data_IF_759369628962
#
_entry.id   IF_759369628962
#
_cell.length_a   1.000
_cell.length_b   1.000
_cell.length_c   1.000
_cell.angle_alpha   90.00
_cell.angle_beta   90.00
_cell.angle_gamma   90.00
#
_symmetry.space_group_name_H-M   'P 1'
#
loop_
_entity.id
_entity.type
_entity.pdbx_description
1 polymer ?
#
# COMPACT_ATOMS: atom_id res chain seq x y z
N UNK A 1 -20.54 -52.37 -24.36
CA UNK A 1 -19.82 -52.22 -25.67
C UNK A 1 -18.52 -52.24 -25.25
N UNK A 2 -17.71 -52.99 -25.21
CA UNK A 2 -16.16 -53.15 -25.02
C UNK A 2 -15.19 -52.37 -25.91
N UNK A 3 -14.79 -51.45 -25.41
CA UNK A 3 -14.09 -50.57 -26.62
C UNK A 3 -12.50 -50.99 -26.26
N UNK A 4 -12.09 -51.58 -27.57
CA UNK A 4 -11.06 -52.61 -27.52
C UNK A 4 -9.59 -51.12 -27.46
N UNK A 5 -8.62 -51.19 -26.61
CA UNK A 5 -7.53 -50.16 -26.43
C UNK A 5 -6.47 -50.81 -28.21
N UNK A 6 -5.93 -49.78 -28.82
CA UNK A 6 -5.25 -50.00 -29.93
C UNK A 6 -3.65 -50.25 -29.43
N UNK A 7 -2.68 -50.96 -29.75
CA UNK A 7 -1.41 -50.63 -29.25
C UNK A 7 -1.24 -50.42 -30.49
N UNK A 8 0.02 -49.02 -30.60
CA UNK A 8 0.87 -48.97 -31.60
C UNK A 8 2.05 -49.00 -30.83
N UNK A 9 2.58 -49.94 -31.67
CA UNK A 9 4.13 -50.19 -31.99
C UNK A 9 5.56 -49.71 -32.70
N UNK A 10 5.66 -48.78 -32.46
CA UNK A 10 7.18 -48.38 -33.49
C UNK A 10 8.39 -49.77 -34.10
N UNK A 11 8.80 -49.49 -35.26
CA UNK A 11 9.78 -50.36 -35.79
C UNK A 11 10.83 -50.70 -34.85
N UNK A 12 11.14 -50.35 -34.05
CA UNK A 12 12.25 -50.49 -33.43
C UNK A 12 12.24 -51.42 -32.43
N UNK A 13 11.31 -52.30 -31.43
CA UNK A 13 10.99 -53.36 -30.50
C UNK A 13 11.42 -52.62 -29.38
N UNK A 14 11.42 -51.66 -28.89
CA UNK A 14 11.86 -51.52 -27.49
C UNK A 14 10.56 -50.77 -26.45
N UNK A 15 10.43 -51.38 -25.81
CA UNK A 15 9.11 -51.04 -24.61
C UNK A 15 9.65 -49.94 -23.93
N UNK A 16 9.40 -48.93 -24.00
CA UNK A 16 9.11 -47.99 -23.55
C UNK A 16 8.06 -47.96 -22.35
N UNK A 17 8.30 -48.24 -20.85
CA UNK A 17 7.13 -48.45 -20.09
C UNK A 17 6.06 -47.14 -20.17
N UNK A 18 5.12 -47.00 -20.31
CA UNK A 18 4.24 -46.02 -20.21
C UNK A 18 4.26 -45.68 -18.42
N UNK A 19 5.03 -44.52 -17.78
CA UNK A 19 5.11 -44.70 -16.54
C UNK A 19 3.84 -43.81 -16.22
N UNK A 20 2.54 -44.44 -15.10
CA UNK A 20 1.41 -43.77 -15.49
C UNK A 20 1.28 -42.41 -14.83
N UNK A 21 0.30 -42.18 -15.85
CA UNK A 21 -0.06 -40.61 -15.08
C UNK A 21 -1.18 -41.03 -14.51
N UNK A 22 -0.90 -41.14 -13.16
CA UNK A 22 -1.82 -41.38 -11.91
C UNK A 22 -1.48 -40.71 -10.83
N UNK A 23 -1.37 -39.44 -11.26
CA UNK A 23 -2.13 -38.55 -9.26
C UNK A 23 -2.48 -37.39 -10.49
N UNK A 24 -4.37 -37.43 -10.11
CA UNK A 24 -4.96 -36.28 -10.36
C UNK A 24 -4.41 -35.15 -8.86
N UNK A 25 -3.55 -34.58 -9.70
CA UNK A 25 -2.99 -33.50 -8.86
C UNK A 25 -4.34 -32.74 -8.68
N UNK A 26 -4.71 -31.83 -7.70
CA UNK A 26 -5.45 -31.42 -7.22
C UNK A 26 -5.82 -30.03 -7.84
N UNK A 27 -6.93 -29.92 -8.83
CA UNK A 27 -6.83 -28.66 -9.62
C UNK A 27 -6.98 -27.50 -9.29
N UNK A 28 -6.93 -27.82 -7.87
CA UNK A 28 -6.26 -25.95 -7.37
C UNK A 28 -5.12 -26.11 -6.83
N UNK A 29 -4.43 -26.48 -7.17
CA UNK A 29 -3.19 -26.63 -7.34
C UNK A 29 -2.45 -25.59 -8.06
N UNK A 30 -3.09 -25.85 -9.33
CA UNK A 30 -2.70 -25.47 -10.84
C UNK A 30 -3.72 -24.00 -10.26
N UNK A 31 -3.97 -23.46 -9.66
CA UNK A 31 -4.63 -22.06 -9.53
C UNK A 31 -3.59 -21.40 -8.79
N UNK A 32 -2.95 -21.83 -7.76
CA UNK A 32 -2.01 -21.05 -7.08
C UNK A 32 -1.13 -19.85 -8.11
N UNK A 33 -1.63 -18.57 -7.50
CA UNK A 33 -1.05 -17.57 -8.24
C UNK A 33 -0.05 -17.04 -6.95
N UNK A 34 0.89 -16.65 -7.47
CA UNK A 34 1.87 -16.49 -6.51
C UNK A 34 1.80 -14.53 -6.69
N UNK A 35 2.09 -13.59 -5.65
CA UNK A 35 2.10 -12.56 -5.71
C UNK A 35 3.26 -11.91 -4.64
N UNK A 36 3.85 -11.01 -5.36
CA UNK A 36 5.31 -10.42 -4.60
C UNK A 36 4.44 -9.37 -2.96
N UNK A 37 4.91 -9.02 -2.54
CA UNK A 37 4.45 -8.19 -1.34
C UNK A 37 3.82 -6.68 -2.28
N UNK A 38 4.63 -6.62 -3.04
CA UNK A 38 4.56 -4.94 -3.49
C UNK A 38 3.33 -5.09 -4.45
N UNK A 39 2.85 -6.46 -5.31
CA UNK A 39 1.30 -6.65 -5.72
C UNK A 39 0.19 -6.82 -4.59
N UNK A 40 0.44 -7.07 -3.44
CA UNK A 40 -0.27 -7.39 -2.50
C UNK A 40 -0.75 -6.08 -1.79
N UNK A 41 0.09 -5.39 -1.82
CA UNK A 41 0.67 -3.61 -1.55
C UNK A 41 -0.64 -2.75 -2.38
N UNK A 42 -0.54 -3.25 -3.93
CA UNK A 42 -1.62 -2.50 -5.03
C UNK A 42 -2.49 -2.66 -5.06
N UNK A 43 -2.87 -4.58 -4.83
CA UNK A 43 -4.28 -4.59 -4.92
C UNK A 43 -4.94 -4.03 -3.50
N UNK A 44 -4.09 -3.94 -2.54
CA UNK A 44 -4.96 -3.55 -1.46
C UNK A 44 -5.23 -2.13 -1.20
N UNK A 45 -4.41 -1.16 -2.08
CA UNK A 45 -4.13 0.30 -1.97
C UNK A 45 -5.55 0.38 -3.25
N UNK A 46 -5.87 -0.20 -4.23
CA UNK A 46 -6.88 -0.23 -5.55
C UNK A 46 -8.36 -0.69 -4.57
N UNK A 47 -8.45 -1.76 -3.55
CA UNK A 47 -9.39 -2.24 -2.73
C UNK A 47 -10.06 -1.29 -2.03
N UNK A 48 -9.52 -0.74 -1.39
CA UNK A 48 -9.99 -0.20 -0.45
C UNK A 48 -9.44 1.66 -0.44
N UNK A 49 -9.09 2.00 -1.63
CA UNK A 49 -8.89 3.39 -2.04
C UNK A 49 -8.24 3.92 -0.91
N UNK A 50 -7.25 3.36 -0.62
CA UNK A 50 -5.96 4.04 0.57
C UNK A 50 -4.01 4.35 -0.50
N UNK A 51 -3.75 5.19 -0.11
CA UNK A 51 -2.84 5.55 -1.13
C UNK A 51 -1.91 4.50 -1.11
N UNK A 52 -0.88 4.04 -1.73
CA UNK A 52 -0.19 3.13 -1.57
C UNK A 52 1.16 3.19 -0.55
N UNK A 53 1.82 4.43 -0.73
CA UNK A 53 2.97 5.14 0.11
C UNK A 53 2.23 4.99 1.76
N UNK A 54 1.16 5.39 2.17
CA UNK A 54 0.64 5.38 3.35
C UNK A 54 0.65 3.62 4.11
N UNK A 55 -0.14 2.59 3.33
CA UNK A 55 0.42 1.40 3.48
C UNK A 55 1.50 0.72 3.75
N UNK A 56 2.31 0.94 2.67
CA UNK A 56 3.57 0.60 2.84
C UNK A 56 4.30 1.26 4.02
N UNK A 57 3.96 2.21 4.53
CA UNK A 57 4.89 3.55 5.48
C UNK A 57 4.31 2.89 7.13
N UNK A 58 2.54 2.03 7.24
CA UNK A 58 2.43 2.05 7.86
C UNK A 58 3.30 0.18 8.34
N UNK A 59 2.90 -0.37 7.04
CA UNK A 59 3.87 -1.98 7.34
C UNK A 59 5.27 -1.29 7.75
N UNK A 60 5.89 -0.79 7.28
CA UNK A 60 7.27 -0.86 7.53
C UNK A 60 7.36 -0.18 9.03
N UNK A 61 6.24 1.17 9.70
CA UNK A 61 6.67 1.16 10.80
C UNK A 61 6.12 0.68 12.03
N UNK A 62 5.06 -0.59 12.01
CA UNK A 62 4.62 -1.26 12.48
C UNK A 62 5.60 -2.67 12.57
N UNK A 63 6.39 -3.35 11.57
CA UNK A 63 7.29 -4.77 11.74
C UNK A 63 8.44 -4.80 10.68
N UNK A 64 8.61 -4.18 10.27
CA UNK A 64 9.48 -3.68 8.59
C UNK A 64 9.28 -4.66 7.86
N UNK A 65 8.38 -4.83 7.75
CA UNK A 65 7.82 -5.81 6.82
C UNK A 65 7.23 -7.27 6.95
N UNK A 66 7.65 -7.32 8.04
CA UNK A 66 8.20 -8.73 9.05
C UNK A 66 6.46 -9.61 9.52
N UNK A 67 6.57 -10.92 8.49
CA UNK A 67 5.02 -11.48 8.75
C UNK A 67 4.66 -12.28 9.96
N UNK A 68 5.89 -12.45 10.52
CA UNK A 68 5.82 -13.10 11.97
C UNK A 68 6.29 -12.21 12.72
N UNK A 69 5.90 -11.05 13.09
CA UNK A 69 6.00 -10.50 14.05
C UNK A 69 4.88 -10.28 15.13
N UNK A 70 5.36 -10.41 16.00
CA UNK A 70 4.05 -10.64 17.57
C UNK A 70 4.75 -9.51 18.18
N UNK A 71 4.11 -8.34 19.05
CA UNK A 71 4.28 -7.43 19.51
C UNK A 71 3.69 -7.95 21.33
N UNK A 72 4.44 -7.46 21.89
CA UNK A 72 4.53 -7.56 23.72
C UNK A 72 2.72 -7.10 24.29
N UNK A 73 2.55 -6.39 23.43
CA UNK A 73 0.76 -6.45 23.71
C UNK A 73 0.10 -7.33 22.78
N UNK A 74 0.45 -8.39 21.91
CA UNK A 74 -0.23 -8.96 21.29
C UNK A 74 -0.87 -8.56 19.59
N UNK A 75 -0.21 -7.72 19.35
CA UNK A 75 -0.54 -7.51 17.58
C UNK A 75 0.26 -8.03 17.10
N UNK A 76 -0.07 -8.30 16.16
CA UNK A 76 0.27 -9.67 14.66
C UNK A 76 0.37 -9.20 13.84
N UNK A 77 1.67 -10.14 12.67
CA UNK A 77 1.68 -9.55 11.53
C UNK A 77 2.00 -8.66 10.80
N UNK A 78 2.03 -8.87 9.51
CA UNK A 78 3.37 -7.27 9.21
C UNK A 78 2.29 -5.55 9.43
N UNK A 79 1.10 -5.79 9.87
CA UNK A 79 0.58 -4.29 9.96
C UNK A 79 0.12 -4.62 10.89
N UNK A 80 0.72 -5.14 11.97
CA UNK A 80 0.52 -5.21 13.82
C UNK A 80 -1.24 -5.30 14.00
N UNK A 81 -2.14 -5.96 13.62
CA UNK A 81 -3.57 -5.87 13.62
C UNK A 81 -3.38 -6.93 15.26
N UNK A 82 -3.99 -6.52 16.04
CA UNK A 82 -4.89 -6.80 17.24
C UNK A 82 -5.65 -8.00 16.78
N UNK A 83 -5.83 -9.12 17.76
CA UNK A 83 -6.57 -10.46 17.52
C UNK A 83 -7.90 -9.88 17.24
N UNK A 84 -8.70 -9.12 17.85
CA UNK A 84 -9.41 -8.79 18.00
C UNK A 84 -10.01 -7.90 16.87
N UNK A 85 -8.95 -7.23 16.36
CA UNK A 85 -9.69 -6.25 15.25
C UNK A 85 -9.43 -7.26 13.96
N UNK A 86 -8.43 -8.39 14.29
CA UNK A 86 -8.34 -8.77 12.81
C UNK A 86 -9.63 -9.62 12.65
N UNK A 87 -10.25 -10.17 13.70
CA UNK A 87 -11.50 -10.90 13.66
C UNK A 87 -12.72 -9.96 13.10
N UNK A 88 -12.70 -8.94 13.58
CA UNK A 88 -13.48 -7.93 12.92
C UNK A 88 -13.65 -7.64 11.58
N UNK A 89 -12.40 -7.00 11.06
CA UNK A 89 -11.72 -7.14 9.45
C UNK A 89 -12.27 -8.45 8.56
N UNK A 90 -12.37 -9.33 9.24
CA UNK A 90 -12.31 -11.17 8.71
C UNK A 90 -11.19 -11.26 8.18
N UNK A 91 -10.00 -11.11 9.00
CA UNK A 91 -8.58 -11.96 8.83
C UNK A 91 -8.55 -13.08 9.88
N UNK A 92 -8.72 -14.64 9.35
CA UNK A 92 -8.88 -15.48 9.64
C UNK A 92 -7.28 -15.95 10.25
N UNK A 93 -6.03 -15.61 9.41
CA UNK A 93 -4.68 -16.27 10.38
C UNK A 93 -4.21 -14.44 9.98
N UNK A 94 -3.64 -14.29 11.20
CA UNK A 94 -2.58 -12.58 10.71
C UNK A 94 -1.36 -12.92 10.84
N UNK A 95 -1.14 -14.07 10.60
CA UNK A 95 0.32 -14.27 10.10
C UNK A 95 0.45 -14.34 8.38
N UNK A 96 -0.65 -14.93 8.15
CA UNK A 96 -0.72 -14.19 6.43
C UNK A 96 -0.53 -12.71 5.43
N UNK A 97 0.44 -12.98 5.13
CA UNK A 97 0.66 -11.76 4.48
C UNK A 97 0.06 -10.97 4.05
N UNK A 98 -1.10 -11.80 3.09
CA UNK A 98 -2.45 -10.98 2.30
C UNK A 98 -2.98 -10.99 3.35
N UNK A 99 -3.86 -11.84 3.85
CA UNK A 99 -4.78 -11.28 4.98
C UNK A 99 -4.46 -10.28 5.73
N UNK A 100 -3.14 -10.61 6.38
CA UNK A 100 -2.70 -9.39 7.34
C UNK A 100 -2.51 -8.21 6.46
N UNK A 101 -2.02 -7.77 5.34
CA UNK A 101 -1.93 -6.38 4.40
C UNK A 101 -3.68 -5.89 4.03
N UNK A 102 -4.33 -6.58 3.08
CA UNK A 102 -5.92 -6.66 3.42
C UNK A 102 -6.55 -5.72 4.53
N UNK A 103 -6.95 -6.83 5.83
CA UNK A 103 -7.45 -6.09 6.78
C UNK A 103 -6.52 -4.86 7.35
N UNK A 104 -5.14 -4.57 7.24
CA UNK A 104 -4.67 -3.47 7.71
C UNK A 104 -5.02 -2.50 7.06
N UNK A 105 -5.07 -2.77 5.48
CA UNK A 105 -5.56 -1.64 4.68
C UNK A 105 -7.04 -1.49 4.93
N UNK A 106 -8.19 -2.42 5.24
CA UNK A 106 -9.13 -2.04 5.51
C UNK A 106 -9.80 -0.72 6.52
N UNK A 107 -8.64 -1.07 7.84
CA UNK A 107 -8.75 -0.59 8.96
C UNK A 107 -8.54 0.86 9.03
N UNK A 108 -7.39 0.97 8.52
CA UNK A 108 -6.86 2.77 7.88
C UNK A 108 -7.73 3.05 6.84
N UNK A 109 -8.48 2.59 6.06
CA UNK A 109 -9.15 3.49 5.34
C UNK A 109 -10.70 3.65 6.28
N UNK A 110 -11.47 2.51 7.44
CA UNK A 110 -12.02 3.16 7.99
C UNK A 110 -11.78 4.21 9.25
N UNK A 111 -10.57 4.61 9.52
CA UNK A 111 -9.77 5.28 10.31
C UNK A 111 -9.95 7.10 9.19
N UNK A 112 -9.41 6.58 8.03
CA UNK A 112 -9.44 7.96 7.10
C UNK A 112 -11.17 8.48 6.86
N UNK A 113 -11.93 7.58 6.55
CA UNK A 113 -13.33 7.59 6.61
C UNK A 113 -13.61 8.50 7.66
N UNK A 114 -13.78 7.96 8.80
CA UNK A 114 -13.99 8.60 10.44
C UNK A 114 -13.48 9.68 10.34
N UNK A 115 -12.40 10.14 9.99
CA UNK A 115 -11.55 11.42 10.35
C UNK A 115 -11.69 12.57 9.07
N UNK A 116 -12.66 12.17 7.76
CA UNK A 116 -12.30 13.22 7.12
C UNK A 116 -11.21 13.31 5.91
N UNK A 117 -10.85 12.33 5.68
CA UNK A 117 -9.41 11.95 5.28
C UNK A 117 -7.95 12.76 5.94
N UNK A 118 -8.46 13.12 7.46
CA UNK A 118 -7.06 13.44 7.95
C UNK A 118 -6.18 12.23 8.10
N UNK A 119 -5.09 12.16 7.66
CA UNK A 119 -4.06 10.98 7.93
C UNK A 119 -3.51 11.38 9.03
N UNK A 120 -2.71 12.34 9.63
CA UNK A 120 -2.48 12.45 11.36
C UNK A 120 -3.64 11.62 12.44
N UNK A 121 -4.40 12.05 11.95
CA UNK A 121 -5.84 11.53 13.07
C UNK A 121 -6.07 10.09 12.68
N UNK A 122 -6.06 9.85 11.57
CA UNK A 122 -6.27 8.09 11.41
C UNK A 122 -5.11 7.39 11.53
N UNK A 123 -3.92 7.82 11.72
CA UNK A 123 -2.64 7.22 12.11
C UNK A 123 -2.77 7.18 13.26
N UNK A 124 -3.20 8.19 14.30
CA UNK A 124 -3.21 7.79 16.00
C UNK A 124 -4.41 7.29 16.47
N UNK A 125 -5.45 6.95 15.42
CA UNK A 125 -6.63 6.31 15.71
C UNK A 125 -6.66 4.85 15.20
N UNK A 126 -5.56 4.52 14.36
CA UNK A 126 -4.94 2.91 14.18
C UNK A 126 -3.97 2.79 15.09
N UNK A 127 -2.87 3.17 15.82
CA UNK A 127 -2.20 3.03 17.15
C UNK A 127 -2.69 3.16 18.16
N UNK A 128 -3.43 4.07 18.57
CA UNK A 128 -3.99 4.94 20.31
C UNK A 128 -5.34 4.06 20.11
N UNK A 129 -6.19 3.79 19.35
CA UNK A 129 -7.38 3.59 19.03
C UNK A 129 -8.20 4.68 19.18
N UNK A 130 -9.82 4.71 18.12
CA UNK A 130 -10.56 5.96 17.46
C UNK A 130 -11.09 6.13 18.92
N UNK A 131 -11.17 5.35 19.85
CA UNK A 131 -11.94 5.83 20.90
C UNK A 131 -11.17 7.05 22.74
N UNK A 132 -9.40 6.73 22.20
CA UNK A 132 -8.54 7.81 22.58
C UNK A 132 -8.58 9.01 21.84
N UNK A 133 -8.76 8.80 20.32
CA UNK A 133 -8.85 10.20 19.70
C UNK A 133 -9.97 11.38 19.96
N UNK A 134 -10.70 10.44 20.05
CA UNK A 134 -12.30 10.57 20.20
C UNK A 134 -12.20 11.56 21.40
N UNK A 135 -11.50 10.85 22.78
CA UNK A 135 -11.54 10.72 24.28
C UNK A 135 -10.64 12.77 24.38
N UNK A 136 -9.68 13.00 23.56
CA UNK A 136 -8.97 13.91 23.51
C UNK A 136 -9.13 14.97 22.70
N UNK A 137 -9.81 14.61 21.80
CA UNK A 137 -10.41 15.79 20.27
C UNK A 137 -8.90 15.63 19.58
N UNK A 138 -8.43 14.90 19.33
CA UNK A 138 -7.18 15.14 18.56
C UNK A 138 -6.17 14.34 18.51
N UNK A 139 -5.19 14.14 18.59
CA UNK A 139 -3.76 13.20 18.61
C UNK A 139 -3.83 12.87 20.14
N UNK A 140 -4.03 12.03 20.88
CA UNK A 140 -3.27 11.64 22.08
C UNK A 140 -2.31 12.50 22.52
N UNK A 141 -2.15 13.11 23.72
CA UNK A 141 -0.84 12.71 24.56
C UNK A 141 0.16 12.14 24.56
N UNK A 142 -0.06 10.55 24.13
CA UNK A 142 0.58 9.35 24.60
C UNK A 142 1.96 9.50 23.34
N UNK A 143 3.30 9.53 24.00
CA UNK A 143 4.32 9.76 23.61
C UNK A 143 4.43 8.71 22.13
N UNK A 144 4.55 7.72 22.83
CA UNK A 144 4.57 6.52 21.79
C UNK A 144 3.36 6.66 20.43
N UNK A 145 1.94 7.53 20.42
CA UNK A 145 1.39 7.44 19.64
C UNK A 145 1.47 8.86 18.89
N UNK A 146 2.14 9.77 19.34
CA UNK A 146 2.78 11.07 19.09
C UNK A 146 4.10 10.84 17.93
N UNK A 147 4.68 9.65 18.26
CA UNK A 147 5.76 9.33 17.61
C UNK A 147 5.60 8.77 16.06
N UNK A 148 4.51 8.10 16.97
CA UNK A 148 4.40 7.09 15.74
C UNK A 148 3.47 7.64 14.37
N UNK A 149 2.78 8.65 14.41
CA UNK A 149 2.32 9.55 13.44
C UNK A 149 3.13 10.17 12.47
N UNK A 150 4.53 10.90 13.61
CA UNK A 150 5.44 11.23 12.99
C UNK A 150 6.37 10.50 12.01
N UNK A 151 6.56 9.27 12.48
CA UNK A 151 7.75 8.25 11.95
C UNK A 151 6.74 7.80 10.68
N UNK A 152 5.40 7.06 10.61
CA UNK A 152 4.94 7.26 9.58
C UNK A 152 4.52 8.36 8.49
N UNK A 153 4.26 9.36 8.68
CA UNK A 153 4.37 10.64 7.63
C UNK A 153 5.45 10.55 7.39
N UNK A 154 6.95 10.53 7.92
CA UNK A 154 8.19 10.58 7.55
C UNK A 154 8.74 9.28 6.46
N UNK A 155 8.05 8.52 6.56
CA UNK A 155 7.64 7.33 5.84
C UNK A 155 7.35 7.36 4.24
N UNK A 156 6.09 7.69 4.54
CA UNK A 156 5.48 8.41 3.18
C UNK A 156 5.48 9.74 2.56
N UNK A 157 6.89 10.15 2.99
CA UNK A 157 7.63 11.27 1.74
C UNK A 157 9.05 10.69 1.60
N UNK A 158 9.27 9.19 2.23
CA UNK A 158 10.75 8.53 1.58
C UNK A 158 9.84 7.85 0.53
N UNK A 159 10.97 7.42 -0.53
CA UNK A 159 10.62 6.26 -1.00
C UNK A 159 10.77 4.74 -0.19
N UNK A 160 9.81 4.26 -0.28
CA UNK A 160 9.71 2.85 0.58
C UNK A 160 9.98 2.05 -0.36
N UNK A 161 11.37 1.15 -0.38
CA UNK A 161 11.46 -0.29 -1.16
C UNK A 161 10.97 -1.61 -0.19
N UNK A 162 10.43 -2.32 -0.36
CA UNK A 162 9.23 -3.40 0.12
C UNK A 162 10.36 -4.53 -0.32
N UNK A 163 10.19 -5.27 0.99
CA UNK A 163 11.19 -6.95 0.11
C UNK A 163 10.89 -7.33 -0.47
N UNK A 164 11.49 -8.18 -1.36
CA UNK A 164 12.11 -9.21 -2.68
C UNK A 164 11.30 -10.03 -2.23
N UNK A 165 9.89 -10.42 -1.78
CA UNK A 165 9.00 -11.47 -1.36
C UNK A 165 8.10 -11.95 -1.80
N UNK A 166 7.86 -13.31 -2.48
CA UNK A 166 6.57 -13.59 -3.15
C UNK A 166 6.06 -14.82 -2.49
N UNK A 167 4.47 -14.83 -2.60
CA UNK A 167 3.91 -15.39 -1.77
C UNK A 167 2.57 -16.34 -2.43
N UNK A 168 2.50 -17.93 -2.34
CA UNK A 168 1.68 -17.94 -3.16
C UNK A 168 0.81 -18.15 -2.35
N UNK A 169 -0.70 -17.36 -3.72
CA UNK A 169 -2.14 -17.27 -2.90
C UNK A 169 -3.07 -18.22 -3.55
N UNK A 170 -3.68 -18.61 -2.41
CA UNK A 170 -4.80 -19.88 -3.03
C UNK A 170 -6.19 -18.96 -3.44
N UNK A 171 -6.80 -20.13 -4.40
CA UNK A 171 -8.08 -19.66 -4.63
C UNK A 171 -8.72 -18.67 -3.82
N UNK A 172 -9.13 -19.39 -2.56
CA UNK A 172 -9.91 -18.11 -1.63
C UNK A 172 -9.48 -16.95 -1.28
N UNK A 173 -8.26 -16.25 -1.99
CA UNK A 173 -7.00 -15.24 -1.17
C UNK A 173 -6.60 -15.43 -0.06
N UNK A 174 -6.23 -16.91 0.58
CA UNK A 174 -5.28 -16.87 1.25
C UNK A 174 -3.87 -17.56 1.09
N UNK A 175 -2.73 -17.15 1.86
CA UNK A 175 -0.92 -17.39 1.37
C UNK A 175 -1.01 -19.00 1.96
N UNK A 176 -0.82 -19.79 0.88
CA UNK A 176 -0.28 -21.12 1.43
C UNK A 176 0.93 -21.14 1.99
N UNK A 177 0.74 -21.86 3.20
CA UNK A 177 1.87 -22.24 3.85
C UNK A 177 3.51 -22.11 3.22
N UNK A 178 4.07 -21.56 3.44
CA UNK A 178 5.75 -21.41 3.47
C UNK A 178 5.99 -22.04 1.89
N UNK A 179 6.23 -20.92 0.75
CA UNK A 179 7.97 -20.81 0.63
C UNK A 179 7.73 -19.44 0.27
N UNK A 180 9.18 -18.73 0.76
CA UNK A 180 9.35 -17.60 0.37
C UNK A 180 10.39 -17.97 -0.60
N UNK A 181 9.95 -18.13 -1.81
CA UNK A 181 11.11 -18.13 -2.91
C UNK A 181 11.43 -16.88 -3.26
N UNK A 182 12.81 -16.97 -3.43
CA UNK A 182 13.46 -15.78 -3.78
C UNK A 182 12.85 -15.47 -5.10
N UNK A 183 12.37 -14.65 -5.55
CA UNK A 183 12.21 -14.50 -7.17
C UNK A 183 13.62 -13.71 -7.84
N UNK A 184 14.74 -14.45 -8.37
CA UNK A 184 15.61 -13.77 -8.64
C UNK A 184 15.09 -12.88 -9.83
N UNK A 185 15.73 -11.29 -9.35
CA UNK A 185 15.41 -10.33 -10.42
C UNK A 185 15.64 -10.58 -11.78
N UNK A 186 16.55 -11.56 -12.40
CA UNK A 186 16.88 -11.85 -13.28
C UNK A 186 15.25 -12.14 -14.45
N UNK A 187 14.32 -12.79 -13.91
CA UNK A 187 13.23 -12.98 -14.54
C UNK A 187 12.46 -11.64 -14.74
N UNK A 188 12.28 -10.87 -14.13
CA UNK A 188 11.11 -9.59 -14.46
C UNK A 188 12.26 -8.51 -15.12
N UNK A 189 13.52 -8.53 -15.32
CA UNK A 189 14.91 -7.89 -16.45
C UNK A 189 14.37 -8.48 -17.56
N UNK A 190 14.38 -9.92 -17.80
CA UNK A 190 14.25 -10.22 -19.07
C UNK A 190 13.17 -10.05 -19.44
N UNK A 191 11.82 -10.06 -18.97
CA UNK A 191 10.65 -9.50 -19.87
C UNK A 191 10.38 -8.13 -19.86
N UNK A 192 10.95 -7.36 -19.05
CA UNK A 192 10.95 -5.72 -19.11
C UNK A 192 11.60 -5.62 -20.46
N UNK A 193 12.88 -5.80 -20.61
CA UNK A 193 14.06 -6.16 -21.78
C UNK A 193 13.48 -6.36 -22.94
N UNK A 194 12.57 -7.77 -22.67
CA UNK A 194 11.25 -8.40 -23.97
C UNK A 194 10.32 -7.63 -24.66
N UNK A 195 9.96 -6.52 -23.49
CA UNK A 195 8.73 -5.57 -23.54
C UNK A 195 8.73 -3.81 -24.24
N UNK A 196 10.10 -4.24 -23.80
CA UNK A 196 10.45 -2.32 -23.88
C UNK A 196 11.84 -2.44 -24.58
N UNK A 197 12.22 -1.55 -25.88
CA UNK A 197 13.35 -1.47 -26.09
C UNK A 197 14.03 -0.20 -24.65
N UNK A 198 15.50 -0.31 -24.91
CA UNK A 198 15.78 0.21 -23.79
C UNK A 198 15.84 1.74 -24.14
N UNK A 199 16.07 1.76 -25.70
CA UNK A 199 15.27 3.65 -25.68
C UNK A 199 13.85 3.84 -25.36
N UNK A 200 13.02 2.87 -25.70
CA UNK A 200 11.78 3.14 -25.56
C UNK A 200 11.18 3.82 -23.63
N UNK A 201 12.34 2.55 -22.88
CA UNK A 201 12.08 2.78 -21.54
C UNK A 201 12.77 4.55 -21.41
N UNK A 202 13.69 4.91 -21.79
CA UNK A 202 14.56 5.80 -21.99
C UNK A 202 13.64 7.09 -22.31
N UNK A 203 12.73 7.02 -23.33
CA UNK A 203 11.31 8.01 -23.28
C UNK A 203 10.34 8.38 -22.65
N UNK A 204 10.32 7.11 -22.31
CA UNK A 204 9.17 7.02 -20.66
C UNK A 204 9.13 7.65 -19.58
N UNK A 205 11.11 7.38 -19.34
CA UNK A 205 11.53 8.05 -17.93
C UNK A 205 11.66 9.63 -18.55
N UNK A 206 11.97 10.02 -19.23
CA UNK A 206 12.32 11.66 -19.89
C UNK A 206 10.78 11.81 -19.47
N UNK A 207 10.14 11.45 -20.54
CA UNK A 207 8.44 11.66 -20.38
C UNK A 207 8.30 12.30 -19.05
N UNK A 208 8.17 11.09 -17.96
CA UNK A 208 7.88 11.02 -16.61
C UNK A 208 8.26 12.05 -15.86
N UNK A 209 9.29 12.48 -15.81
CA UNK A 209 10.34 13.63 -15.05
C UNK A 209 10.09 14.71 -16.33
N UNK A 210 9.84 15.01 -17.11
CA UNK A 210 9.05 16.40 -17.45
C UNK A 210 7.53 16.36 -16.76
N UNK A 211 7.22 15.56 -16.98
CA UNK A 211 5.33 15.22 -15.99
C UNK A 211 5.57 15.96 -14.59
N UNK A 212 6.37 15.11 -13.70
CA UNK A 212 7.05 15.87 -12.73
C UNK A 212 7.25 17.41 -12.48
N UNK A 213 8.25 17.40 -13.11
CA UNK A 213 8.62 18.78 -13.08
C UNK A 213 7.65 19.99 -13.45
N UNK A 214 6.57 19.47 -14.49
CA UNK A 214 5.74 20.52 -14.93
C UNK A 214 4.90 20.71 -13.78
N UNK A 215 4.35 19.81 -12.97
CA UNK A 215 3.30 19.32 -11.74
C UNK A 215 4.06 20.50 -11.04
N UNK A 216 5.73 20.14 -10.62
CA UNK A 216 6.17 21.52 -9.18
C UNK A 216 6.18 22.32 -9.80
N UNK A 217 5.89 23.27 -11.52
CA UNK A 217 6.17 24.24 -11.99
C UNK A 217 4.30 25.07 -11.50
N UNK A 218 3.52 24.03 -11.73
CA UNK A 218 2.17 24.51 -11.51
C UNK A 218 1.70 24.38 -9.89
N UNK A 219 2.20 24.24 -8.93
CA UNK A 219 2.18 23.62 -7.68
C UNK A 219 3.22 25.17 -6.84
N UNK A 220 3.76 25.64 -7.60
CA UNK A 220 4.60 26.76 -6.97
C UNK A 220 4.49 28.30 -7.82
N UNK A 221 3.81 27.82 -9.01
CA UNK A 221 2.84 28.73 -9.31
C UNK A 221 1.78 29.53 -8.70
N UNK A 222 0.75 28.44 -7.81
CA UNK A 222 -0.43 28.51 -7.42
C UNK A 222 0.05 29.51 -6.16
N UNK A 223 1.49 28.83 -5.17
CA UNK A 223 1.37 29.27 -3.85
C UNK A 223 2.14 30.78 -4.09
N UNK A 224 2.38 30.86 -5.12
CA UNK A 224 2.94 32.65 -5.81
C UNK A 224 1.76 33.45 -5.57
N UNK A 225 0.77 32.81 -6.13
CA UNK A 225 -0.37 33.53 -6.74
C UNK A 225 -1.27 33.56 -5.18
N UNK A 226 -1.11 32.38 -4.53
CA UNK A 226 -1.99 32.71 -3.22
C UNK A 226 -1.05 33.76 -1.92
N UNK A 227 -0.04 33.75 -1.86
CA UNK A 227 0.81 34.84 -1.82
C UNK A 227 0.84 36.56 -2.00
N UNK A 228 0.67 36.65 -2.96
CA UNK A 228 0.02 37.62 -3.72
C UNK A 228 -1.06 38.61 -3.78
N UNK A 229 -2.23 37.37 -3.71
CA UNK A 229 -3.20 37.62 -3.08
C UNK A 229 -3.85 37.93 -1.89
N UNK A 230 -2.96 37.55 -0.64
CA UNK A 230 -2.39 37.38 0.88
C UNK A 230 -1.97 39.34 0.86
N UNK A 231 -1.10 39.33 0.25
CA UNK A 231 -0.13 40.68 0.32
C UNK A 231 -0.79 41.65 0.05
N UNK A 232 -1.95 41.38 -1.70
CA UNK A 232 -2.49 42.62 -1.84
C UNK A 232 -3.88 43.01 -1.03
N UNK A 233 -4.27 41.75 -0.15
CA UNK A 233 -5.37 42.42 0.70
C UNK A 233 -5.22 42.87 1.92
N UNK A 234 -3.67 42.42 2.44
CA UNK A 234 -3.69 43.27 3.37
C UNK A 234 -2.99 44.69 3.55
N UNK A 235 -2.34 45.28 2.05
CA UNK A 235 -2.22 46.19 1.57
C UNK A 235 -3.54 47.37 1.56
N UNK A 236 -4.63 46.52 1.09
CA UNK A 236 -5.72 47.14 0.63
C UNK A 236 -6.61 47.34 1.65
N UNK A 237 -6.48 46.86 2.90
CA UNK A 237 -6.76 47.12 4.29
C UNK A 237 -6.43 47.79 5.27
N UNK A 238 -4.99 48.11 4.87
CA UNK A 238 -4.31 48.96 5.82
C UNK A 238 -4.62 50.48 4.85
N UNK A 239 -5.31 50.53 3.47
CA UNK A 239 -5.10 51.67 2.99
C UNK A 239 -7.10 52.43 3.67
N UNK A 240 -8.05 51.01 3.70
CA UNK A 240 -8.75 51.79 3.96
C UNK A 240 -8.54 51.82 5.82
N UNK A 241 -7.65 51.72 6.25
CA UNK A 241 -7.64 51.97 7.60
C UNK A 241 -6.86 53.67 8.05
N UNK A 242 -6.34 54.23 6.97
CA UNK A 242 -5.61 55.22 7.00
C UNK A 242 -6.63 56.18 5.91
N UNK A 243 -8.08 56.22 5.59
CA UNK A 243 -8.21 56.73 4.76
C UNK A 243 -8.98 58.21 5.58
N UNK A 244 -8.53 59.27 5.13
CA UNK A 244 -9.04 60.77 5.41
C UNK A 244 -10.40 60.75 6.15
N UNK A 245 -11.55 60.19 5.38
CA UNK A 245 -12.77 60.09 5.64
C UNK A 245 -13.19 59.16 6.91
N UNK A 246 -12.25 57.85 7.10
CA UNK A 246 -12.60 57.16 8.58
C UNK A 246 -12.16 58.55 9.49
N UNK A 247 -10.73 59.16 9.55
CA UNK A 247 -10.66 59.99 10.62
C UNK A 247 -11.56 60.91 11.24
N UNK A 248 -11.51 61.37 9.61
CA UNK A 248 -13.03 62.60 9.97
C UNK A 248 -14.66 62.15 10.82
N UNK A 249 -14.51 61.22 10.68
CA UNK A 249 -15.68 60.31 11.61
C UNK A 249 -15.78 60.58 13.11
N UNK A 250 -14.71 60.08 13.49
CA UNK A 250 -14.38 59.89 14.62
C UNK A 250 -13.63 61.13 15.11
N UNK A 251 -13.90 61.74 15.14
CA UNK A 251 -13.01 63.36 15.47
C UNK A 251 -14.45 64.40 16.67
N UNK A 252 -15.61 64.02 15.91
CA UNK A 252 -17.10 64.60 16.61
C UNK A 252 -17.76 63.89 17.74
#
# INVERSE_FOLDING_TARGET
>A
MQVKAIQATDAAGNQTAASAVGQSGDFSSYLQTTASLEEIFTQAAQKYNVPKNLIKAIAKAESDFNPNATSGAGAQGIMQLMPATARELGVTDSYDPYQNIMGGTKYISQMLAKYDGNVSLALAAYNAGSNNVAKYGGIPPFKETQNYVVKVTGYMNEGIEVPNASYSINADGSVAAASVQEVEDSYYQSILEQLFSYEEYLKFIDMYMKLQEAEQKEIKQEQQENEEKKDGSYYAFQELRYSPTVMNLLGQ
#
